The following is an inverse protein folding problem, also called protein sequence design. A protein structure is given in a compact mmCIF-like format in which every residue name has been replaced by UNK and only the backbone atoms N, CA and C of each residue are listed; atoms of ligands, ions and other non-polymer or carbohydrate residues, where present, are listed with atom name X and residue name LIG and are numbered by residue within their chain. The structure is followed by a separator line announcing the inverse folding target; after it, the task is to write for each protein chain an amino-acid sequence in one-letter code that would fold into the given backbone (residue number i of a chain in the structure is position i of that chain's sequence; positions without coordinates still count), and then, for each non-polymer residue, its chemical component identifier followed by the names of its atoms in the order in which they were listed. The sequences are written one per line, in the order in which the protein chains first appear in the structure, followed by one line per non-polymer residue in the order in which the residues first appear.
data_IF_053495782029
#
_entry.id   IF_053495782029
#
_cell.length_a   1.000
_cell.length_b   1.000
_cell.length_c   1.000
_cell.angle_alpha   90.00
_cell.angle_beta   90.00
_cell.angle_gamma   90.00
#
_symmetry.space_group_name_H-M   'P 1'
#
loop_
_entity.id
_entity.type
_entity.pdbx_description
1 polymer ?
#
# COMPACT_ATOMS: atom_id res chain seq x y z
N UNK A 1 100.06 -42.82 -24.43
CA UNK A 1 99.50 -44.46 -24.33
C UNK A 1 98.23 -44.21 -22.79
N UNK A 2 97.14 -44.13 -22.96
CA UNK A 2 95.65 -44.83 -22.43
C UNK A 2 95.27 -43.49 -21.65
N UNK A 3 94.36 -43.30 -21.64
CA UNK A 3 92.88 -44.03 -21.85
C UNK A 3 92.02 -43.50 -20.14
N UNK A 4 91.05 -42.67 -21.34
CA UNK A 4 89.58 -42.72 -21.24
C UNK A 4 88.83 -43.04 -19.62
N UNK A 5 87.56 -42.43 -19.32
CA UNK A 5 86.46 -43.23 -19.05
C UNK A 5 86.18 -42.04 -17.42
N UNK A 6 85.12 -41.16 -17.55
CA UNK A 6 83.57 -41.66 -17.06
C UNK A 6 83.55 -40.56 -16.08
N UNK A 7 81.95 -39.51 -16.69
CA UNK A 7 81.53 -39.07 -16.40
C UNK A 7 79.88 -38.48 -16.96
N UNK A 8 78.88 -39.09 -16.68
CA UNK A 8 78.04 -39.13 -17.45
C UNK A 8 77.07 -39.80 -16.61
N UNK A 9 76.53 -39.57 -15.41
CA UNK A 9 75.08 -39.73 -15.12
C UNK A 9 74.32 -39.54 -13.65
N UNK A 10 74.35 -38.04 -13.67
CA UNK A 10 74.08 -37.64 -12.36
C UNK A 10 72.75 -36.16 -12.55
N UNK A 11 72.85 -35.85 -14.04
CA UNK A 11 71.69 -34.54 -13.96
C UNK A 11 70.47 -35.23 -14.28
N UNK A 12 69.60 -35.97 -14.45
CA UNK A 12 68.29 -36.29 -14.96
C UNK A 12 67.35 -36.50 -13.89
N UNK A 13 67.67 -36.48 -12.76
CA UNK A 13 66.54 -36.77 -11.41
C UNK A 13 66.50 -35.23 -10.10
N UNK A 14 67.10 -34.16 -10.91
CA UNK A 14 66.65 -33.02 -10.12
C UNK A 14 65.50 -32.27 -10.55
N UNK A 15 65.07 -32.67 -12.44
CA UNK A 15 64.08 -31.27 -12.80
C UNK A 15 62.77 -32.07 -12.64
N UNK A 16 62.65 -33.05 -12.20
CA UNK A 16 61.42 -33.57 -12.64
C UNK A 16 60.45 -33.14 -11.35
N UNK A 17 61.25 -33.08 -9.78
CA UNK A 17 60.53 -32.76 -8.44
C UNK A 17 59.62 -31.37 -8.55
N UNK A 18 61.17 -30.15 -9.25
CA UNK A 18 60.35 -29.19 -9.72
C UNK A 18 59.16 -28.87 -10.19
N UNK A 19 58.69 -29.86 -11.27
CA UNK A 19 57.95 -29.39 -11.86
C UNK A 19 56.32 -30.17 -11.63
N UNK A 20 56.54 -31.04 -10.71
CA UNK A 20 55.48 -31.43 -9.92
C UNK A 20 55.03 -30.99 -8.63
N UNK A 21 55.97 -30.19 -8.24
CA UNK A 21 55.47 -29.13 -7.13
C UNK A 21 55.05 -27.61 -7.32
N UNK A 22 55.76 -27.17 -8.85
CA UNK A 22 55.15 -26.08 -9.00
C UNK A 22 53.70 -26.50 -10.03
N UNK A 23 53.22 -27.71 -10.54
CA UNK A 23 51.83 -27.82 -10.70
C UNK A 23 50.61 -28.08 -9.38
N UNK A 24 51.59 -28.65 -8.72
CA UNK A 24 50.99 -28.54 -7.12
C UNK A 24 50.10 -27.18 -6.71
N UNK A 25 51.15 -26.05 -6.89
CA UNK A 25 51.20 -25.22 -6.47
C UNK A 25 49.87 -24.14 -7.24
N UNK A 26 49.82 -24.55 -8.92
CA UNK A 26 49.25 -23.87 -9.82
C UNK A 26 47.44 -24.53 -9.43
N UNK A 27 47.41 -25.60 -9.18
CA UNK A 27 45.59 -26.58 -8.60
C UNK A 27 45.74 -25.71 -7.23
N UNK A 28 46.26 -25.87 -6.68
CA UNK A 28 45.70 -24.74 -5.16
C UNK A 28 45.19 -23.09 -5.52
N UNK A 29 46.16 -22.34 -6.34
CA UNK A 29 45.91 -21.40 -6.80
C UNK A 29 44.24 -21.31 -7.92
N UNK A 30 44.72 -22.29 -8.94
CA UNK A 30 43.22 -22.26 -9.22
C UNK A 30 41.73 -22.77 -8.34
N UNK A 31 41.87 -23.88 -7.11
CA UNK A 31 41.47 -23.84 -6.34
C UNK A 31 40.56 -22.62 -5.63
N UNK A 32 41.92 -22.00 -4.72
CA UNK A 32 41.33 -21.01 -4.12
C UNK A 32 40.94 -19.90 -4.78
N UNK A 33 41.11 -19.89 -6.24
CA UNK A 33 40.62 -18.78 -7.58
C UNK A 33 39.05 -19.14 -7.61
N UNK A 34 38.54 -20.51 -7.74
CA UNK A 34 37.69 -21.06 -7.75
C UNK A 34 36.64 -20.90 -6.88
N UNK A 35 37.09 -20.80 -5.25
CA UNK A 35 36.57 -20.38 -4.12
C UNK A 35 36.48 -18.95 -4.11
N UNK A 36 37.47 -18.24 -4.30
CA UNK A 36 36.58 -16.93 -3.95
C UNK A 36 35.85 -16.49 -5.74
N UNK A 37 35.66 -16.73 -6.75
CA UNK A 37 34.41 -16.29 -7.89
C UNK A 37 33.44 -17.22 -7.18
N UNK A 38 33.32 -18.56 -6.58
CA UNK A 38 31.98 -18.82 -5.93
C UNK A 38 31.45 -18.03 -4.34
N UNK A 39 32.39 -17.49 -3.82
CA UNK A 39 31.88 -16.79 -2.78
C UNK A 39 31.10 -15.78 -2.98
N UNK A 40 32.05 -15.05 -4.55
CA UNK A 40 31.40 -13.27 -5.20
C UNK A 40 30.56 -13.88 -5.34
N UNK A 41 29.65 -15.09 -5.93
CA UNK A 41 28.37 -15.58 -6.46
C UNK A 41 27.02 -16.04 -5.69
N UNK A 42 27.38 -15.80 -4.27
CA UNK A 42 26.85 -16.14 -3.37
C UNK A 42 25.94 -15.07 -2.43
N UNK A 43 26.32 -13.64 -2.70
CA UNK A 43 25.93 -12.34 -2.75
C UNK A 43 25.00 -11.71 -3.95
N UNK A 44 24.46 -12.81 -4.55
CA UNK A 44 22.85 -12.18 -5.27
C UNK A 44 21.91 -12.19 -4.19
N UNK A 45 22.19 -10.65 -3.45
CA UNK A 45 20.64 -9.50 -2.90
C UNK A 45 19.80 -9.69 -4.17
N UNK A 46 18.39 -9.88 -3.82
CA UNK A 46 17.90 -9.83 -4.96
C UNK A 46 17.27 -8.38 -4.83
N UNK A 47 17.72 -8.04 -6.20
CA UNK A 47 17.38 -6.37 -6.72
C UNK A 47 16.29 -5.43 -5.57
N UNK A 48 16.74 -4.55 -4.95
CA UNK A 48 15.24 -3.78 -4.49
C UNK A 48 14.82 -2.88 -5.88
N UNK A 49 13.24 -2.55 -5.38
CA UNK A 49 13.15 -1.77 -6.44
C UNK A 49 13.31 -0.11 -5.97
N UNK A 50 13.91 0.32 -6.79
CA UNK A 50 14.46 2.03 -6.39
C UNK A 50 13.17 2.59 -6.82
N UNK A 51 13.28 3.15 -5.44
CA UNK A 51 12.12 3.90 -5.16
C UNK A 51 12.44 5.41 -4.70
N UNK A 52 12.19 6.44 -4.95
CA UNK A 52 12.58 7.84 -4.22
C UNK A 52 12.02 8.08 -2.33
N UNK A 53 12.50 8.68 -1.91
CA UNK A 53 12.31 8.97 -0.27
C UNK A 53 10.56 9.08 0.02
N UNK A 54 10.33 10.06 -0.98
CA UNK A 54 9.29 11.70 -1.44
C UNK A 54 7.98 9.77 -1.45
N UNK A 55 8.42 9.02 -2.21
CA UNK A 55 6.93 7.90 -2.47
C UNK A 55 6.91 6.40 -1.72
N UNK A 56 8.11 6.15 -1.05
CA UNK A 56 7.83 5.27 0.63
C UNK A 56 7.94 5.86 1.72
N UNK A 57 7.86 7.16 1.55
CA UNK A 57 7.74 7.66 3.48
C UNK A 57 7.65 8.97 3.50
N UNK A 58 7.27 9.45 4.76
CA UNK A 58 6.75 10.88 5.05
C UNK A 58 7.24 11.58 5.96
N UNK A 59 7.56 12.81 5.84
CA UNK A 59 7.95 13.51 7.09
C UNK A 59 7.03 13.75 8.28
N UNK A 60 7.70 13.16 9.50
CA UNK A 60 6.90 13.61 10.73
C UNK A 60 6.51 15.22 10.81
N UNK A 61 4.98 15.48 11.49
CA UNK A 61 4.77 16.14 11.59
C UNK A 61 4.39 17.42 9.90
N UNK A 62 4.75 16.86 8.74
CA UNK A 62 3.83 17.40 8.14
C UNK A 62 3.19 16.58 7.36
N UNK A 63 1.59 16.84 7.80
CA UNK A 63 0.41 15.86 7.38
C UNK A 63 -0.73 16.79 7.21
N UNK A 64 -1.22 16.04 6.26
CA UNK A 64 -2.97 16.46 6.04
C UNK A 64 -3.30 17.08 7.52
N UNK A 65 -4.45 17.82 7.77
CA UNK A 65 -5.00 18.23 8.60
C UNK A 65 -6.92 18.14 8.32
N UNK A 66 -7.73 17.28 9.03
CA UNK A 66 -8.99 17.21 8.65
C UNK A 66 -9.64 17.94 9.13
N UNK A 67 -10.76 18.93 8.44
CA UNK A 67 -10.91 19.94 9.30
C UNK A 67 -12.62 19.29 9.04
N UNK A 68 -13.07 20.04 9.88
CA UNK A 68 -15.02 19.48 9.84
C UNK A 68 -15.59 20.87 10.42
N UNK A 69 -16.78 20.76 9.42
CA UNK A 69 -17.69 22.42 10.23
C UNK A 69 -18.78 21.74 9.87
N UNK A 70 -20.01 22.29 10.96
CA UNK A 70 -21.86 22.48 10.52
C UNK A 70 -22.14 23.26 10.10
N UNK A 71 -22.82 23.21 8.80
CA UNK A 71 -23.57 23.90 8.03
C UNK A 71 -24.40 24.25 7.46
N UNK A 72 -25.37 25.15 6.98
CA UNK A 72 -27.05 24.86 6.36
C UNK A 72 -26.70 25.04 4.18
N UNK A 73 -27.21 24.39 3.81
CA UNK A 73 -27.12 24.47 2.47
C UNK A 73 -28.95 24.79 2.31
N UNK A 74 -28.92 25.73 1.37
CA UNK A 74 -30.00 26.56 0.89
C UNK A 74 -30.18 26.52 -0.51
N UNK A 75 -31.57 26.80 -0.77
CA UNK A 75 -32.16 26.97 -2.33
C UNK A 75 -32.62 25.78 -2.86
N UNK A 76 -32.56 24.43 -1.64
CA UNK A 76 -33.22 23.07 -2.10
C UNK A 76 -34.62 23.14 -2.50
N UNK A 77 -34.82 22.79 -3.40
CA UNK A 77 -36.32 22.78 -4.34
C UNK A 77 -37.73 21.51 -3.82
N UNK A 78 -37.45 21.75 -2.25
CA UNK A 78 -38.51 21.02 -1.77
C UNK A 78 -37.87 19.76 -1.23
N UNK A 79 -36.58 19.59 -1.26
CA UNK A 79 -35.78 18.02 -1.33
C UNK A 79 -35.24 18.28 0.01
N UNK A 80 -35.01 19.34 0.93
CA UNK A 80 -34.60 19.40 2.13
C UNK A 80 -35.24 18.67 3.40
N UNK A 81 -34.66 19.28 4.02
CA UNK A 81 -34.61 18.54 6.11
C UNK A 81 -36.32 18.89 6.16
N UNK A 82 -37.07 18.04 6.50
CA UNK A 82 -38.52 18.00 7.63
C UNK A 82 -38.88 19.24 8.04
N UNK A 83 -39.79 19.12 8.58
CA UNK A 83 -40.26 19.60 9.86
C UNK A 83 -40.03 19.50 11.27
N UNK A 84 -39.66 18.24 10.85
CA UNK A 84 -39.18 17.30 12.23
C UNK A 84 -37.97 17.44 12.59
N UNK A 85 -37.18 17.99 11.87
CA UNK A 85 -35.45 18.18 12.08
C UNK A 85 -35.44 19.65 12.32
N UNK A 86 -35.17 19.93 13.58
CA UNK A 86 -34.71 21.20 14.88
C UNK A 86 -33.78 21.51 13.94
N UNK A 87 -32.72 20.98 13.62
CA UNK A 87 -31.45 22.03 13.45
C UNK A 87 -31.18 22.43 12.39
N UNK A 88 -31.55 22.65 11.07
CA UNK A 88 -31.63 23.70 10.29
C UNK A 88 -32.39 24.88 10.80
N UNK A 89 -33.32 25.40 11.23
CA UNK A 89 -34.08 25.57 11.51
C UNK A 89 -33.69 26.75 12.74
N UNK A 90 -32.82 26.24 13.52
CA UNK A 90 -31.81 26.94 14.84
C UNK A 90 -30.61 27.25 14.25
N UNK A 91 -30.08 26.93 12.98
CA UNK A 91 -28.74 27.14 12.44
C UNK A 91 -29.38 28.44 11.86
N UNK A 92 -30.14 28.48 10.56
CA UNK A 92 -30.87 29.93 10.06
C UNK A 92 -31.08 30.65 11.42
N UNK A 93 -31.71 30.46 11.97
CA UNK A 93 -32.04 31.69 12.94
C UNK A 93 -30.69 31.89 13.52
N UNK A 94 -29.69 31.47 14.24
CA UNK A 94 -28.78 32.05 14.98
C UNK A 94 -27.59 32.34 13.42
N UNK A 95 -27.80 32.24 12.76
CA UNK A 95 -27.39 32.67 11.35
C UNK A 95 -27.44 33.96 10.58
N UNK A 96 -28.84 34.21 11.14
CA UNK A 96 -29.82 35.83 11.04
C UNK A 96 -29.24 36.29 11.77
N UNK A 97 -29.32 36.15 13.28
CA UNK A 97 -28.64 36.92 14.55
C UNK A 97 -27.54 37.18 14.38
N UNK A 98 -26.79 36.75 14.14
CA UNK A 98 -25.03 36.93 13.07
C UNK A 98 -24.96 38.48 11.98
N UNK A 99 -26.29 38.24 11.70
CA UNK A 99 -26.46 39.35 10.38
C UNK A 99 -27.28 40.41 10.97
N UNK A 100 -27.84 40.62 12.24
CA UNK A 100 -28.26 41.44 12.83
C UNK A 100 -30.05 41.56 12.16
N UNK A 101 -30.43 40.27 12.28
CA UNK A 101 -31.69 39.54 12.04
C UNK A 101 -32.37 39.33 12.93
N UNK A 102 -33.53 39.50 13.93
CA UNK A 102 -33.70 38.74 14.92
C UNK A 102 -35.33 38.63 14.58
N UNK A 103 -35.21 37.29 14.79
CA UNK A 103 -36.29 36.08 14.86
C UNK A 103 -37.22 36.51 15.65
N UNK A 104 -38.47 36.46 16.06
CA UNK A 104 -39.19 35.98 17.11
C UNK A 104 -39.25 34.80 17.80
N UNK A 105 -38.79 34.40 18.91
CA UNK A 105 -39.19 32.98 19.43
C UNK A 105 -40.55 32.65 20.02
N UNK A 106 -41.29 33.28 19.78
CA UNK A 106 -42.69 32.88 20.45
C UNK A 106 -43.81 33.51 19.36
N UNK A 107 -44.69 33.08 19.10
CA UNK A 107 -46.14 32.99 18.45
C UNK A 107 -46.04 32.54 16.40
N UNK A 108 -47.08 33.00 16.10
CA UNK A 108 -46.98 31.94 14.86
C UNK A 108 -45.86 32.30 13.82
N UNK A 109 -45.31 33.05 13.66
CA UNK A 109 -43.99 33.19 12.79
C UNK A 109 -42.76 33.06 13.57
N UNK A 110 -42.89 32.36 14.67
CA UNK A 110 -41.93 31.44 15.60
C UNK A 110 -41.04 30.57 15.07
N UNK A 111 -40.14 30.11 15.15
CA UNK A 111 -38.99 28.98 14.57
C UNK A 111 -39.20 28.10 14.80
N UNK A 112 -40.36 27.57 15.83
CA UNK A 112 -40.95 25.78 15.62
C UNK A 112 -41.88 26.00 14.34
N UNK A 113 -42.23 26.90 13.59
CA UNK A 113 -42.71 26.67 12.35
C UNK A 113 -42.65 27.16 11.32
N UNK A 114 -41.20 27.43 10.78
CA UNK A 114 -40.36 27.28 9.80
C UNK A 114 -40.28 26.31 9.07
N UNK A 115 -41.10 25.97 7.87
CA UNK A 115 -41.09 25.70 6.70
C UNK A 115 -39.06 25.30 6.01
N UNK A 116 -38.66 24.35 6.75
CA UNK A 116 -37.36 24.33 6.17
C UNK A 116 -36.94 23.42 4.77
N UNK A 117 -37.88 22.95 4.34
CA UNK A 117 -38.09 22.09 3.45
C UNK A 117 -36.97 22.83 2.12
N UNK A 118 -36.43 23.79 1.97
CA UNK A 118 -35.44 24.26 0.79
C UNK A 118 -33.95 24.46 1.27
N UNK A 119 -34.15 23.54 2.61
CA UNK A 119 -33.12 23.67 3.61
C UNK A 119 -32.32 22.71 4.12
N UNK A 120 -31.15 22.21 4.34
CA UNK A 120 -30.69 21.16 5.05
C UNK A 120 -29.41 21.45 6.00
N UNK A 121 -29.46 20.97 7.04
CA UNK A 121 -28.33 20.66 8.09
C UNK A 121 -27.44 20.12 7.55
N UNK A 122 -26.54 20.53 7.19
CA UNK A 122 -25.07 19.68 6.27
C UNK A 122 -23.48 19.87 7.43
N UNK A 123 -22.88 18.00 7.34
CA UNK A 123 -21.65 18.01 8.04
C UNK A 123 -20.96 18.23 6.31
N UNK A 124 -19.74 18.89 7.27
CA UNK A 124 -18.77 19.87 5.74
C UNK A 124 -17.65 19.01 6.03
N UNK A 125 -17.02 18.48 5.41
CA UNK A 125 -15.46 18.11 5.70
C UNK A 125 -14.49 18.56 4.57
N UNK A 126 -13.59 19.12 5.40
CA UNK A 126 -11.69 19.39 4.20
C UNK A 126 -10.62 18.77 4.55
N UNK A 127 -9.92 18.79 3.63
CA UNK A 127 -8.67 18.03 4.23
C UNK A 127 -7.37 19.68 3.71
N UNK A 128 -7.10 19.85 5.05
CA UNK A 128 -5.99 21.17 4.89
C UNK A 128 -4.88 20.63 4.61
N UNK A 129 -4.30 20.64 2.90
CA UNK A 129 -2.62 20.32 3.07
C UNK A 129 -1.76 21.51 3.86
N UNK A 130 -0.67 20.56 4.63
CA UNK A 130 0.40 20.95 5.25
C UNK A 130 0.86 22.32 4.72
N UNK A 131 1.50 23.15 5.07
CA UNK A 131 1.73 24.45 4.88
C UNK A 131 1.05 25.48 3.98
N UNK A 132 0.01 25.04 3.94
CA UNK A 132 -1.42 25.78 3.24
C UNK A 132 -1.09 27.40 4.07
N UNK A 133 -1.63 29.07 3.55
CA UNK A 133 -1.78 29.47 4.34
C UNK A 133 -3.01 30.50 3.82
N UNK A 134 -3.23 31.67 4.43
CA UNK A 134 -4.34 32.36 4.67
C UNK A 134 -4.38 32.74 2.78
N UNK A 135 -6.05 32.61 2.72
CA UNK A 135 -6.05 33.19 1.38
C UNK A 135 -6.14 31.69 0.02
N UNK A 136 -5.13 30.03 0.39
CA UNK A 136 -5.47 28.99 -0.18
C UNK A 136 -6.83 28.32 -0.07
N UNK A 137 -7.43 27.78 -1.62
CA UNK A 137 -8.76 27.58 -1.95
C UNK A 137 -8.46 25.58 -1.67
N UNK A 138 -9.18 25.29 -1.00
CA UNK A 138 -9.36 24.00 -0.91
C UNK A 138 -10.80 23.09 -1.20
N UNK A 139 -11.17 22.19 -1.70
CA UNK A 139 -12.46 21.43 -2.15
C UNK A 139 -12.99 20.59 -0.45
N UNK A 140 -14.71 20.91 -0.81
CA UNK A 140 -15.24 20.67 0.25
C UNK A 140 -16.15 19.57 0.22
N UNK A 141 -16.36 18.83 1.08
CA UNK A 141 -17.74 17.66 0.70
C UNK A 141 -18.37 17.82 1.86
N UNK A 142 -19.85 18.40 1.24
CA UNK A 142 -21.04 18.45 2.50
C UNK A 142 -22.22 17.17 2.00
N UNK A 143 -22.63 16.52 3.11
CA UNK A 143 -23.31 15.47 3.87
C UNK A 143 -24.66 15.84 4.26
N UNK A 144 -25.61 15.59 4.02
CA UNK A 144 -26.71 15.99 4.72
C UNK A 144 -26.66 15.54 6.40
N UNK A 145 -26.70 16.14 7.29
CA UNK A 145 -27.08 15.79 8.61
C UNK A 145 -28.47 15.51 9.15
N UNK A 146 -29.49 15.90 8.42
CA UNK A 146 -31.24 15.16 9.05
C UNK A 146 -31.52 14.68 7.86
N UNK A 147 -32.41 14.83 7.35
CA UNK A 147 -33.96 13.85 6.57
C UNK A 147 -33.57 14.24 4.84
N UNK A 148 -32.85 15.15 4.59
CA UNK A 148 -33.17 15.94 3.66
C UNK A 148 -32.46 14.91 2.00
N UNK A 149 -33.74 15.03 1.24
CA UNK A 149 -33.99 13.80 0.57
C UNK A 149 -32.54 14.19 -1.02
N UNK A 150 -32.70 14.96 -1.19
CA UNK A 150 -31.60 15.82 -2.49
C UNK A 150 -30.60 17.24 -2.23
N UNK A 151 -29.54 17.20 -2.34
CA UNK A 151 -28.85 18.51 -1.86
C UNK A 151 -28.65 19.38 -3.06
N UNK A 152 -29.23 18.78 -4.42
CA UNK A 152 -29.30 19.05 -5.41
C UNK A 152 -29.69 20.76 -6.08
N UNK A 153 -29.09 21.63 -6.53
CA UNK A 153 -29.18 22.90 -6.62
C UNK A 153 -28.83 23.82 -5.48
N UNK A 154 -28.28 23.17 -4.17
CA UNK A 154 -27.98 23.91 -3.16
C UNK A 154 -26.92 24.59 -3.36
N UNK A 155 -26.79 25.91 -1.99
CA UNK A 155 -25.69 26.77 -2.00
C UNK A 155 -25.74 26.36 -0.78
N UNK A 156 -24.23 26.54 -0.59
CA UNK A 156 -23.46 26.09 1.40
C UNK A 156 -23.42 27.44 1.78
N UNK A 157 -24.22 27.96 2.74
CA UNK A 157 -23.92 29.24 3.43
C UNK A 157 -22.59 28.98 4.23
N UNK A 158 -21.78 30.28 4.51
CA UNK A 158 -20.46 30.10 4.92
C UNK A 158 -20.45 29.71 6.60
N UNK A 159 -20.08 28.52 6.58
CA UNK A 159 -19.75 27.50 7.72
C UNK A 159 -18.07 27.49 7.90
N UNK A 160 -18.03 27.62 9.23
CA UNK A 160 -16.16 27.66 9.49
C UNK A 160 -16.38 25.85 9.73
N UNK A 161 -15.05 25.69 9.20
CA UNK A 161 -14.47 24.42 9.45
C UNK A 161 -13.33 24.41 10.76
N UNK A 162 -13.71 23.59 11.79
CA UNK A 162 -12.87 23.45 12.82
C UNK A 162 -12.00 22.12 12.53
N UNK A 163 -10.74 22.42 13.28
CA UNK A 163 -9.77 21.49 13.53
C UNK A 163 -9.89 20.24 14.64
N UNK A 164 -8.99 19.46 15.14
CA UNK A 164 -9.27 18.85 16.57
C UNK A 164 -8.95 19.61 17.52
N UNK A 165 -8.31 20.73 17.17
CA UNK A 165 -8.37 21.50 18.30
C UNK A 165 -9.04 22.86 19.21
N UNK A 166 -10.36 22.77 18.11
CA UNK A 166 -11.67 23.55 18.40
C UNK A 166 -11.40 25.22 17.64
N UNK A 167 -9.88 25.03 16.74
CA UNK A 167 -9.66 26.49 16.57
C UNK A 167 -10.55 26.37 15.01
N UNK A 168 -11.15 27.24 14.68
CA UNK A 168 -11.33 27.87 12.84
C UNK A 168 -10.05 27.72 12.35
N UNK A 169 -10.06 27.14 10.92
CA UNK A 169 -8.84 27.20 10.16
C UNK A 169 -9.25 27.83 8.95
N UNK A 170 -10.51 27.20 8.46
CA UNK A 170 -11.28 27.93 7.05
C UNK A 170 -12.64 28.32 7.24
N UNK A 171 -12.96 28.82 6.09
CA UNK A 171 -14.29 29.05 6.19
C UNK A 171 -14.78 28.27 4.40
N UNK A 172 -15.59 28.03 4.40
CA UNK A 172 -16.41 27.17 3.53
C UNK A 172 -18.04 28.29 3.14
N UNK A 173 -17.93 28.07 1.69
CA UNK A 173 -19.46 28.58 1.06
C UNK A 173 -19.27 28.09 -0.56
N UNK A 174 -20.59 27.95 -1.12
CA UNK A 174 -20.49 28.08 -2.47
C UNK A 174 -21.66 27.05 -2.86
N UNK A 175 -21.81 26.96 -4.64
CA UNK A 175 -22.28 25.88 -5.09
C UNK A 175 -22.12 24.63 -5.08
N UNK A 176 -23.26 23.64 -4.34
CA UNK A 176 -22.93 22.08 -4.48
C UNK A 176 -22.97 21.58 -5.61
N UNK A 177 -22.37 20.56 -6.28
CA UNK A 177 -22.09 19.93 -7.30
C UNK A 177 -22.38 18.64 -6.96
N UNK A 178 -23.26 17.95 -7.43
CA UNK A 178 -23.57 16.24 -6.85
C UNK A 178 -22.96 15.28 -7.79
N UNK A 179 -22.51 14.01 -7.82
CA UNK A 179 -22.04 13.03 -8.80
C UNK A 179 -23.45 12.24 -8.90
N UNK A 180 -24.80 12.74 -8.27
CA UNK A 180 -26.07 11.82 -8.89
C UNK A 180 -27.03 12.39 -9.02
N UNK A 181 -28.42 11.76 -9.32
CA UNK A 181 -29.60 12.54 -9.37
C UNK A 181 -30.87 11.32 -8.99
N UNK A 182 -32.03 12.19 -8.33
CA UNK A 182 -33.35 11.63 -7.94
C UNK A 182 -33.99 11.89 -9.20
N UNK A 183 -35.06 11.14 -10.24
CA UNK A 183 -36.01 11.20 -10.81
C UNK A 183 -37.04 10.49 -10.11
N UNK A 184 -38.20 11.27 -9.86
CA UNK A 184 -39.61 10.57 -9.31
C UNK A 184 -40.67 10.94 -10.66
N UNK A 185 -41.02 9.76 -11.08
CA UNK A 185 -42.64 10.31 -11.73
C UNK A 185 -43.19 8.82 -11.77
N UNK A 186 -44.49 9.01 -12.21
CA UNK A 186 -45.46 7.64 -12.17
C UNK A 186 -45.18 6.71 -11.41
N UNK A 187 -44.84 7.09 -9.74
CA UNK A 187 -44.84 5.84 -8.43
C UNK A 187 -43.61 5.65 -8.68
N UNK A 188 -42.64 5.22 -9.79
CA UNK A 188 -41.50 5.07 -9.69
C UNK A 188 -40.32 5.95 -9.19
N UNK A 189 -39.36 5.88 -8.49
CA UNK A 189 -37.94 6.55 -7.84
C UNK A 189 -37.03 5.91 -8.32
N UNK A 190 -36.56 6.42 -9.67
CA UNK A 190 -35.05 6.04 -10.14
C UNK A 190 -33.64 7.12 -9.36
N UNK A 191 -33.32 6.45 -8.59
CA UNK A 191 -32.14 7.17 -7.70
C UNK A 191 -30.21 6.67 -8.32
N UNK A 192 -29.83 7.22 -9.20
CA UNK A 192 -28.39 7.01 -9.24
C UNK A 192 -27.55 7.87 -8.49
N UNK A 193 -26.70 7.06 -7.72
CA UNK A 193 -25.53 7.94 -6.26
C UNK A 193 -26.26 8.27 -5.12
N UNK A 194 -25.38 8.75 -4.59
CA UNK A 194 -25.86 9.78 -3.33
C UNK A 194 -25.94 11.08 -3.17
N UNK A 195 -27.45 11.15 -3.58
CA UNK A 195 -28.22 12.70 -3.69
C UNK A 195 -27.85 13.76 -2.81
N UNK A 196 -27.46 12.83 -1.36
CA UNK A 196 -27.25 13.80 -0.09
C UNK A 196 -25.74 13.99 0.02
N UNK A 197 -24.98 14.33 -0.88
CA UNK A 197 -23.31 14.42 -0.68
C UNK A 197 -23.27 15.06 -1.87
N UNK A 198 -22.53 16.15 -1.62
CA UNK A 198 -22.13 17.06 -2.97
C UNK A 198 -20.93 17.79 -2.37
N UNK A 199 -20.29 17.84 -3.45
CA UNK A 199 -18.77 18.62 -3.12
C UNK A 199 -19.29 20.35 -3.81
N UNK A 200 -17.91 20.97 -3.08
CA UNK A 200 -17.94 22.31 -3.63
C UNK A 200 -16.24 22.52 -4.19
N UNK A 201 -15.57 22.18 -5.03
CA UNK A 201 -14.55 22.86 -5.75
C UNK A 201 -14.24 23.72 -5.31
N UNK A 202 -13.30 24.33 -4.34
CA UNK A 202 -12.30 25.15 -4.16
C UNK A 202 -13.21 26.07 -3.01
N UNK A 203 -14.35 25.32 -2.64
CA UNK A 203 -15.20 25.82 -1.75
C UNK A 203 -15.17 26.09 -0.39
N UNK A 204 -13.86 25.96 0.09
CA UNK A 204 -13.52 26.51 1.43
C UNK A 204 -11.97 27.69 1.05
N UNK A 205 -11.75 28.63 1.89
CA UNK A 205 -10.80 29.64 1.83
C UNK A 205 -10.39 29.19 3.32
N UNK A 206 -8.76 29.19 3.23
CA UNK A 206 -7.90 29.43 4.48
C UNK A 206 -7.82 30.61 5.15
N UNK A 207 -7.97 30.47 6.12
CA UNK A 207 -7.79 32.19 7.25
C UNK A 207 -7.12 31.72 8.35
N UNK A 208 -6.67 30.59 8.30
CA UNK A 208 -5.64 30.43 9.64
C UNK A 208 -4.77 28.94 9.17
N UNK A 209 -3.30 29.24 9.31
CA UNK A 209 -2.48 28.35 9.15
C UNK A 209 -2.33 27.09 10.27
N UNK A 210 -1.68 25.93 9.83
CA UNK A 210 -1.51 25.64 11.31
C UNK A 210 0.15 25.62 11.69
N UNK A 211 0.29 25.52 12.94
CA UNK A 211 1.42 26.89 13.04
C UNK A 211 2.57 25.29 12.92
N UNK A 212 3.65 25.34 11.94
CA UNK A 212 4.89 24.28 11.78
C UNK A 212 6.18 25.16 11.20
N UNK A 213 6.80 25.25 11.97
CA UNK A 213 7.88 25.92 11.97
C UNK A 213 9.34 24.85 11.87
N UNK A 214 9.57 25.27 10.68
CA UNK A 214 10.85 24.27 10.20
C UNK A 214 11.79 24.64 10.68
N UNK A 215 12.28 26.22 11.18
CA UNK A 215 13.65 26.99 11.49
C UNK A 215 13.89 26.01 12.91
N UNK A 216 12.63 25.78 13.83
CA UNK A 216 12.97 25.28 14.75
C UNK A 216 13.00 23.53 14.59
N UNK A 217 13.06 23.10 13.93
CA UNK A 217 13.57 21.59 13.90
C UNK A 217 14.52 21.24 13.55
N UNK A 218 15.52 20.58 14.41
CA UNK A 218 17.00 20.61 14.34
C UNK A 218 16.96 19.01 13.69
N UNK A 219 16.17 17.79 13.74
CA UNK A 219 16.08 17.03 13.41
C UNK A 219 14.92 16.36 12.33
N UNK A 220 15.05 15.87 11.11
CA UNK A 220 14.03 15.76 10.39
C UNK A 220 13.98 13.68 10.72
N UNK A 221 12.44 13.38 11.13
CA UNK A 221 12.19 12.27 11.23
C UNK A 221 11.55 11.63 9.73
N UNK A 222 12.16 10.78 9.30
CA UNK A 222 11.45 10.06 8.11
C UNK A 222 11.06 8.79 8.08
N UNK A 223 9.43 8.98 7.91
CA UNK A 223 8.48 7.79 8.42
C UNK A 223 8.47 6.69 7.31
N UNK A 224 8.98 5.72 7.11
CA UNK A 224 8.71 4.58 6.44
C UNK A 224 6.60 4.39 6.19
N UNK A 225 6.30 4.44 5.03
CA UNK A 225 5.03 3.79 4.92
C UNK A 225 4.93 2.38 5.66
N UNK A 226 5.65 1.46 5.18
CA UNK A 226 5.76 0.21 5.62
C UNK A 226 7.34 -0.33 6.27
N UNK A 227 6.69 -0.62 7.27
CA UNK A 227 7.77 -1.30 8.21
C UNK A 227 8.41 -2.09 7.72
N UNK A 228 10.04 -2.03 7.66
CA UNK A 228 11.11 -2.59 6.95
C UNK A 228 12.25 -2.31 7.67
N UNK A 229 13.21 -3.41 8.97
CA UNK A 229 14.27 -2.74 8.95
C UNK A 229 15.19 -2.85 8.04
N UNK A 230 15.16 -3.69 6.87
CA UNK A 230 16.41 -3.56 5.88
C UNK A 230 16.30 -1.84 5.36
N UNK A 231 14.84 -1.85 4.56
CA UNK A 231 14.43 -0.30 3.93
C UNK A 231 15.26 0.48 5.09
N UNK A 232 14.80 0.41 6.24
CA UNK A 232 15.05 1.91 6.69
C UNK A 232 16.94 1.97 6.76
N UNK A 233 17.50 0.89 7.11
CA UNK A 233 18.62 0.39 6.91
C UNK A 233 19.38 1.11 5.92
N UNK A 234 18.84 0.77 4.58
CA UNK A 234 19.34 1.30 3.32
C UNK A 234 19.01 2.77 3.36
N UNK A 235 17.94 3.16 3.59
CA UNK A 235 17.08 5.05 3.39
C UNK A 235 18.24 5.66 4.36
N UNK A 236 19.04 5.17 5.25
CA UNK A 236 19.65 5.76 6.37
C UNK A 236 21.00 6.24 5.35
N UNK A 237 21.47 4.75 4.51
CA UNK A 237 22.73 4.95 3.91
C UNK A 237 22.63 5.64 3.06
N UNK A 238 21.83 5.43 2.25
CA UNK A 238 21.56 6.42 0.73
C UNK A 238 21.17 7.76 1.30
N UNK A 239 21.00 8.39 2.43
CA UNK A 239 20.54 9.20 2.67
C UNK A 239 22.03 10.49 2.88
N UNK A 240 22.89 9.40 3.46
CA UNK A 240 24.14 9.90 4.19
C UNK A 240 25.14 9.78 2.74
N UNK A 241 24.82 8.91 2.19
CA UNK A 241 25.41 8.92 0.43
C UNK A 241 25.21 10.52 0.25
N UNK A 242 24.09 10.49 0.07
CA UNK A 242 23.30 12.06 -0.49
C UNK A 242 23.98 13.28 -0.27
N UNK A 243 24.23 13.46 1.42
CA UNK A 243 24.75 14.30 2.23
C UNK A 243 26.13 14.34 2.38
N UNK A 244 26.64 13.10 2.16
CA UNK A 244 28.09 13.27 2.16
C UNK A 244 28.55 13.21 3.33
N UNK A 245 27.76 13.49 4.51
CA UNK A 245 28.36 13.26 6.17
C UNK A 245 27.05 12.09 6.64
N UNK A 246 27.70 11.72 7.30
CA UNK A 246 26.99 10.43 8.28
C UNK A 246 25.86 11.19 9.35
N UNK A 247 24.89 11.42 9.07
CA UNK A 247 24.00 12.48 9.75
C UNK A 247 22.28 11.66 10.10
N UNK A 248 22.32 10.37 9.09
CA UNK A 248 21.04 9.63 8.91
C UNK A 248 21.17 8.34 9.94
N UNK A 249 20.29 8.11 11.03
CA UNK A 249 20.11 6.81 11.54
C UNK A 249 18.56 6.33 11.94
N UNK A 250 18.88 5.29 11.20
CA UNK A 250 17.64 3.85 11.26
C UNK A 250 17.07 3.68 13.04
N UNK A 251 16.16 4.26 13.80
CA UNK A 251 15.84 4.46 14.78
C UNK A 251 14.99 3.34 14.94
N UNK A 252 14.29 3.12 14.28
CA UNK A 252 13.61 1.26 14.00
C UNK A 252 12.81 1.16 12.94
N UNK A 253 12.07 -0.03 12.79
CA UNK A 253 12.35 -0.33 10.87
C UNK A 253 10.83 0.56 10.31
N UNK A 254 10.84 1.70 11.11
CA UNK A 254 9.85 2.62 10.56
C UNK A 254 10.27 4.15 10.06
N UNK A 255 11.10 4.51 11.36
CA UNK A 255 11.72 5.99 11.45
C UNK A 255 13.36 5.99 11.52
N UNK A 256 13.70 6.56 10.30
CA UNK A 256 14.90 7.79 9.77
C UNK A 256 14.83 8.72 10.56
N UNK A 257 16.19 9.29 11.34
CA UNK A 257 16.01 10.25 12.17
C UNK A 257 17.28 11.09 11.11
N UNK A 258 17.37 11.92 10.49
CA UNK A 258 18.55 12.88 10.09
C UNK A 258 18.95 14.10 10.40
N UNK A 259 20.08 14.32 11.26
CA UNK A 259 20.40 15.30 11.77
C UNK A 259 20.33 16.48 11.15
N UNK A 260 20.06 17.85 11.11
CA UNK A 260 20.25 18.83 10.39
C UNK A 260 21.62 19.62 11.33
N UNK A 261 22.51 20.33 9.87
CA UNK A 261 23.42 21.33 10.40
C UNK A 261 23.07 22.33 11.27
N UNK A 262 23.54 23.40 12.11
CA UNK A 262 23.53 24.53 12.55
C UNK A 262 22.98 25.74 11.44
N UNK A 263 22.38 26.14 10.74
CA UNK A 263 22.09 27.01 10.20
C UNK A 263 21.85 26.64 8.45
N UNK A 264 21.62 25.22 8.92
CA UNK A 264 21.37 24.54 7.72
C UNK A 264 19.89 24.90 7.46
N UNK A 265 19.66 25.41 5.69
CA UNK A 265 17.85 25.93 4.86
C UNK A 265 17.31 24.32 5.31
N UNK A 266 16.43 24.02 6.46
CA UNK A 266 15.60 22.59 6.09
C UNK A 266 14.89 22.81 4.60
N UNK A 267 14.50 23.71 4.08
CA UNK A 267 13.93 23.39 2.98
C UNK A 267 14.64 23.05 2.01
N UNK A 268 16.22 23.08 1.88
CA UNK A 268 16.81 22.59 1.10
C UNK A 268 17.75 20.84 1.10
N UNK A 269 17.27 20.56 3.01
CA UNK A 269 17.78 19.26 3.23
C UNK A 269 16.60 18.47 3.19
N UNK A 270 15.52 19.06 3.77
CA UNK A 270 14.69 18.30 2.64
C UNK A 270 14.26 17.70 1.39
N UNK A 271 14.52 19.01 0.28
CA UNK A 271 14.34 18.65 -0.99
C UNK A 271 15.14 17.74 -1.25
N UNK A 272 16.78 17.54 -0.50
CA UNK A 272 17.62 16.68 -0.77
C UNK A 272 17.52 15.10 -0.60
N UNK A 273 16.86 14.86 0.42
CA UNK A 273 16.18 14.02 1.38
C UNK A 273 15.24 13.33 0.53
N UNK A 274 14.55 13.89 0.25
CA UNK A 274 13.06 13.56 -0.49
C UNK A 274 13.59 12.68 -2.14
N UNK A 275 14.52 13.67 -2.87
CA UNK A 275 14.90 12.84 -3.71
C UNK A 275 15.90 12.17 -3.76
N UNK A 276 16.09 11.60 -3.07
CA UNK A 276 16.88 10.05 -2.85
C UNK A 276 16.48 8.78 -3.03
N UNK A 277 17.35 8.21 -3.97
CA UNK A 277 17.02 6.95 -4.32
C UNK A 277 17.43 6.17 -3.70
N UNK A 278 16.46 5.33 -3.21
CA UNK A 278 16.28 3.71 -2.15
C UNK A 278 16.23 2.80 -2.42
N UNK A 279 16.91 1.65 -2.30
CA UNK A 279 15.89 0.35 -2.84
C UNK A 279 15.37 0.00 -1.51
N UNK A 280 13.73 -0.38 -1.80
CA UNK A 280 12.98 -0.95 -1.57
C UNK A 280 12.43 -2.28 -1.89
N UNK A 281 11.97 -3.42 -0.36
CA UNK A 281 11.47 -4.38 -0.44
C UNK A 281 10.34 -4.78 -0.09
N UNK A 282 9.70 -3.81 -1.22
CA UNK A 282 8.15 -4.61 -0.47
C UNK A 282 7.80 -5.53 -0.19
N UNK A 283 6.83 -6.09 0.53
CA UNK A 283 5.92 -7.48 1.07
C UNK A 283 5.52 -7.71 -0.44
N UNK A 284 5.16 -8.72 -0.67
CA UNK A 284 4.35 -9.50 -1.63
C UNK A 284 2.95 -9.06 -1.37
N UNK A 285 2.22 -8.49 -1.71
CA UNK A 285 0.52 -8.44 -1.50
C UNK A 285 -0.25 -8.64 -2.53
N UNK A 286 -1.48 -9.40 -2.18
CA UNK A 286 -2.51 -10.16 -3.03
C UNK A 286 -3.32 -9.03 -2.63
N UNK A 287 -4.60 -8.24 -3.24
CA UNK A 287 -5.04 -7.41 -3.26
C UNK A 287 -6.80 -8.57 -4.26
N UNK A 288 -7.42 -8.42 -2.95
CA UNK A 288 -9.06 -9.03 -4.12
C UNK A 288 -9.95 -8.48 -3.78
N UNK A 289 -10.72 -7.63 -4.44
CA UNK A 289 -11.77 -7.08 -4.68
C UNK A 289 -12.80 -8.09 -4.83
N UNK A 290 -14.22 -8.17 -3.46
CA UNK A 290 -15.32 -9.36 -3.94
C UNK A 290 -16.24 -8.82 -4.64
N UNK A 291 -16.65 -7.38 -4.55
CA UNK A 291 -17.50 -7.01 -5.67
C UNK A 291 -17.36 -7.16 -6.83
N UNK A 292 -16.23 -7.00 -7.42
CA UNK A 292 -15.90 -7.12 -8.82
C UNK A 292 -15.20 -8.10 -9.20
N UNK A 293 -14.42 -8.46 -8.42
CA UNK A 293 -14.07 -10.38 -8.84
C UNK A 293 -12.65 -9.95 -8.98
N UNK A 294 -11.94 -8.75 -8.82
CA UNK A 294 -10.83 -8.32 -9.01
C UNK A 294 -9.39 -8.87 -8.29
N UNK A 295 -8.53 -9.08 -8.83
CA UNK A 295 -7.68 -9.89 -7.99
C UNK A 295 -6.58 -8.64 -9.00
N UNK A 296 -5.47 -8.25 -7.86
CA UNK A 296 -4.20 -7.74 -7.46
C UNK A 296 -3.13 -8.75 -7.78
N UNK A 297 -2.03 -8.90 -8.01
CA UNK A 297 -0.99 -9.37 -7.76
C UNK A 297 0.00 -9.00 -7.91
N UNK A 298 0.79 -8.17 -6.48
CA UNK A 298 1.55 -7.07 -6.57
C UNK A 298 3.28 -8.09 -6.36
N UNK A 299 4.07 -8.45 -7.32
CA UNK A 299 4.93 -9.08 -7.55
C UNK A 299 4.82 -10.45 -7.74
N UNK A 300 6.15 -11.19 -7.73
CA UNK A 300 5.90 -12.87 -8.14
C UNK A 300 5.91 -13.54 -6.57
N UNK A 301 4.76 -13.63 -6.35
CA UNK A 301 4.21 -14.48 -5.14
C UNK A 301 4.38 -15.58 -5.32
N UNK A 302 5.05 -16.22 -5.33
CA UNK A 302 5.24 -18.12 -4.81
C UNK A 302 4.21 -18.42 -3.87
N UNK A 303 3.72 -20.16 -4.31
CA UNK A 303 3.35 -20.97 -3.42
C UNK A 303 4.33 -21.77 -2.87
N UNK A 304 3.54 -21.81 -1.62
CA UNK A 304 4.22 -23.23 -0.71
C UNK A 304 3.82 -24.81 -0.99
N UNK A 305 4.26 -26.05 -0.51
CA UNK A 305 3.45 -26.75 -1.22
C UNK A 305 2.12 -26.68 -0.24
N UNK A 306 1.09 -27.32 -0.98
CA UNK A 306 -0.27 -27.17 0.18
C UNK A 306 -1.41 -28.29 -1.25
N UNK A 307 -2.46 -28.82 -0.29
CA UNK A 307 -3.74 -29.83 -0.70
C UNK A 307 -4.77 -28.93 -0.44
N UNK A 308 -5.56 -28.27 -1.00
CA UNK A 308 -6.75 -27.56 -0.24
C UNK A 308 -7.95 -28.06 -1.37
N UNK A 309 -9.15 -28.54 -0.40
CA UNK A 309 -10.71 -29.07 -1.56
C UNK A 309 -11.78 -27.91 -0.71
N UNK A 310 -12.17 -27.43 -1.82
CA UNK A 310 -12.88 -26.10 -1.40
C UNK A 310 -13.92 -26.65 -2.16
N UNK A 311 -15.31 -26.83 -1.88
CA UNK A 311 -16.61 -27.58 -2.80
C UNK A 311 -16.11 -28.76 -3.38
N UNK A 312 -16.11 -28.35 -4.90
CA UNK A 312 -16.02 -29.51 -6.01
C UNK A 312 -14.52 -29.28 -6.29
N UNK A 313 -13.85 -28.27 -5.88
CA UNK A 313 -12.56 -27.98 -6.39
C UNK A 313 -11.48 -28.59 -5.55
N UNK A 314 -10.30 -29.48 -5.93
CA UNK A 314 -9.03 -30.04 -5.39
C UNK A 314 -7.76 -29.01 -6.13
N UNK A 315 -6.91 -28.18 -5.31
CA UNK A 315 -5.77 -27.85 -5.35
C UNK A 315 -4.73 -28.22 -4.96
N UNK A 316 -3.61 -28.68 -5.84
CA UNK A 316 -2.70 -29.56 -5.16
C UNK A 316 -1.66 -29.07 -5.82
N UNK A 317 -0.45 -28.04 -4.63
CA UNK A 317 1.05 -28.06 -5.12
C UNK A 317 2.06 -28.82 -4.51
N UNK A 318 2.55 -29.56 -5.37
CA UNK A 318 3.27 -30.57 -5.18
C UNK A 318 4.70 -30.36 -5.41
N UNK A 319 5.17 -30.74 -4.80
CA UNK A 319 6.58 -30.85 -4.98
C UNK A 319 7.31 -31.91 -5.74
N UNK A 320 8.22 -31.76 -6.90
CA UNK A 320 8.51 -33.11 -8.06
C UNK A 320 9.98 -33.41 -7.26
N UNK A 321 9.40 -34.61 -5.73
CA UNK A 321 10.73 -35.46 -5.70
C UNK A 321 11.47 -36.17 -7.02
N UNK A 322 12.40 -35.57 -7.29
CA UNK A 322 13.66 -35.93 -8.12
C UNK A 322 14.00 -37.13 -7.69
N UNK A 323 13.67 -38.64 -7.99
CA UNK A 323 14.19 -39.38 -7.86
C UNK A 323 15.30 -40.23 -9.34
N UNK A 324 16.81 -39.70 -7.89
CA UNK A 324 17.77 -40.18 -9.39
C UNK A 324 17.87 -41.30 -9.66
N UNK A 325 17.13 -42.06 -10.50
CA UNK A 325 17.66 -43.15 -10.79
C UNK A 325 19.10 -44.01 -11.17
N UNK A 326 19.30 -44.74 -10.46
CA UNK A 326 21.00 -45.29 -10.72
C UNK A 326 21.52 -45.67 -12.17
N UNK A 327 22.44 -45.07 -12.55
CA UNK A 327 22.65 -45.38 -14.17
C UNK A 327 22.63 -47.09 -14.38
N UNK A 328 22.08 -47.15 -15.43
CA UNK A 328 21.48 -49.08 -15.70
C UNK A 328 22.66 -50.10 -15.60
N UNK A 329 23.41 -49.81 -15.14
CA UNK A 329 24.75 -50.43 -15.29
C UNK A 329 25.27 -51.04 -13.41
N UNK A 330 24.42 -50.26 -12.59
CA UNK A 330 24.83 -50.98 -11.15
C UNK A 330 24.23 -52.42 -10.70
N UNK A 331 25.36 -53.52 -10.87
CA UNK A 331 24.97 -54.56 -10.46
C UNK A 331 24.72 -54.47 -9.03
N UNK A 332 22.98 -54.98 -8.45
CA UNK A 332 22.57 -54.93 -7.48
C UNK A 332 21.24 -54.12 -7.20
N UNK A 333 20.68 -53.58 -7.58
CA UNK A 333 19.42 -53.41 -7.19
C UNK A 333 18.61 -53.78 -7.32
N UNK A 334 17.70 -54.32 -6.53
CA UNK A 334 16.08 -55.26 -6.30
C UNK A 334 14.90 -54.07 -6.64
N UNK A 335 14.18 -54.36 -7.86
CA UNK A 335 13.38 -53.49 -8.10
C UNK A 335 12.04 -54.09 -7.16
N UNK A 336 11.79 -52.96 -6.40
CA UNK A 336 10.05 -53.47 -5.77
C UNK A 336 9.32 -52.80 -6.19
N UNK A 337 8.28 -53.33 -6.82
CA UNK A 337 7.30 -52.85 -7.10
C UNK A 337 6.12 -52.66 -6.33
N UNK A 338 5.50 -51.92 -6.06
CA UNK A 338 4.41 -51.53 -5.18
C UNK A 338 3.40 -50.87 -5.86
N UNK A 339 2.38 -52.35 -5.68
CA UNK A 339 1.49 -51.99 -6.40
C UNK A 339 0.11 -51.39 -5.53
N UNK A 340 -0.24 -50.14 -6.65
CA UNK A 340 -1.32 -49.22 -5.76
C UNK A 340 -2.16 -50.04 -5.69
N UNK A 341 -3.08 -50.42 -4.90
CA UNK A 341 -4.51 -50.61 -4.77
C UNK A 341 -5.65 -49.24 -5.12
N UNK A 342 -5.85 -49.55 -6.22
CA UNK A 342 -6.49 -48.20 -6.57
C UNK A 342 -7.87 -48.47 -5.96
N UNK A 343 -8.78 -48.09 -5.30
CA UNK A 343 -10.09 -47.64 -4.67
C UNK A 343 -10.76 -46.82 -5.71
N UNK A 344 -11.33 -47.26 -6.56
CA UNK A 344 -12.53 -46.63 -7.17
C UNK A 344 -13.98 -46.40 -6.13
N UNK A 345 -13.71 -45.40 -5.31
CA UNK A 345 -14.87 -44.45 -4.88
C UNK A 345 -15.61 -43.35 -6.36
N UNK A 346 -16.86 -43.76 -6.40
CA UNK A 346 -17.53 -43.13 -7.48
C UNK A 346 -17.88 -41.88 -6.68
N UNK A 347 -17.21 -40.87 -6.75
CA UNK A 347 -17.36 -39.64 -6.28
C UNK A 347 -17.32 -38.50 -7.56
N UNK A 348 -18.52 -37.72 -7.37
CA UNK A 348 -19.01 -36.59 -8.49
C UNK A 348 -17.03 -36.12 -8.72
N UNK A 349 -16.75 -36.25 -10.24
CA UNK A 349 -15.69 -35.69 -10.95
C UNK A 349 -15.30 -34.70 -10.01
N UNK A 350 -14.52 -34.15 -9.34
CA UNK A 350 -13.28 -33.10 -8.72
C UNK A 350 -12.55 -32.26 -9.87
N UNK A 351 -12.93 -31.32 -9.67
CA UNK A 351 -12.01 -30.89 -10.50
C UNK A 351 -11.08 -30.48 -9.61
N UNK A 352 -9.79 -31.47 -10.76
CA UNK A 352 -8.38 -31.27 -9.74
C UNK A 352 -7.05 -30.62 -10.17
N UNK A 353 -6.82 -29.54 -9.90
CA UNK A 353 -5.82 -28.62 -9.98
C UNK A 353 -4.52 -28.81 -9.97
N UNK A 354 -3.74 -29.16 -10.07
CA UNK A 354 -2.24 -29.63 -9.92
C UNK A 354 -1.14 -28.95 -10.48
N UNK A 355 -0.17 -28.10 -10.14
CA UNK A 355 0.68 -26.71 -9.47
C UNK A 355 1.90 -27.71 -9.01
N UNK A 356 2.94 -27.35 -9.94
CA UNK A 356 4.37 -27.42 -9.46
C UNK A 356 5.05 -26.55 -8.54
N UNK A 357 5.87 -27.45 -7.67
CA UNK A 357 6.57 -26.71 -6.60
C UNK A 357 7.05 -25.05 -7.32
N UNK A 358 7.06 -23.93 -6.62
CA UNK A 358 7.25 -22.63 -7.25
C UNK A 358 6.27 -21.95 -7.95
N UNK A 359 5.13 -22.64 -8.69
CA UNK A 359 3.84 -22.24 -9.16
C UNK A 359 3.83 -20.85 -8.13
N UNK A 360 3.33 -19.52 -8.84
CA UNK A 360 2.88 -18.42 -8.64
C UNK A 360 1.51 -18.43 -8.28
N UNK A 361 0.90 -17.19 -7.31
CA UNK A 361 -0.57 -17.06 -7.46
C UNK A 361 -1.10 -16.58 -8.85
N UNK A 362 -0.57 -16.17 -9.81
CA UNK A 362 -0.81 -15.68 -10.53
C UNK A 362 -1.31 -17.40 -11.68
N UNK A 363 -0.60 -17.79 -11.56
CA UNK A 363 -0.79 -19.41 -11.84
C UNK A 363 -1.81 -20.15 -11.83
N UNK A 364 -2.00 -20.27 -10.39
CA UNK A 364 -2.94 -20.71 -9.65
C UNK A 364 -4.47 -19.79 -10.06
N UNK A 365 -4.63 -18.97 -10.17
CA UNK A 365 -5.79 -17.66 -10.56
C UNK A 365 -6.10 -17.71 -11.93
N UNK A 366 -4.81 -18.35 -12.70
CA UNK A 366 -5.44 -18.49 -13.98
C UNK A 366 -6.24 -19.62 -14.41
N UNK A 367 -5.65 -21.02 -13.93
CA UNK A 367 -6.40 -22.56 -13.85
C UNK A 367 -7.45 -22.46 -12.66
N UNK A 368 -7.78 -21.79 -11.65
CA UNK A 368 -8.84 -21.96 -11.27
C UNK A 368 -10.11 -20.72 -12.11
N UNK A 369 -9.84 -19.41 -12.95
CA UNK A 369 -10.29 -19.05 -13.98
C UNK A 369 -10.77 -20.80 -15.26
N UNK A 370 -9.86 -20.99 -15.84
CA UNK A 370 -10.12 -22.03 -16.76
C UNK A 370 -11.00 -23.21 -16.23
N UNK A 371 -11.04 -23.42 -14.90
CA UNK A 371 -12.06 -24.33 -14.41
C UNK A 371 -13.12 -23.95 -14.26
N UNK A 372 -13.56 -22.78 -14.76
CA UNK A 372 -14.67 -21.86 -14.33
C UNK A 372 -15.08 -21.73 -12.68
N UNK A 373 -13.63 -21.88 -11.81
CA UNK A 373 -13.78 -20.97 -10.06
C UNK A 373 -14.78 -19.06 -10.44
N UNK A 374 -15.69 -19.32 -9.89
CA UNK A 374 -16.28 -17.59 -9.27
C UNK A 374 -14.70 -17.44 -8.61
N UNK A 375 -15.06 -15.93 -8.58
CA UNK A 375 -14.41 -15.00 -7.47
C UNK A 375 -14.26 -15.37 -6.17
N UNK A 376 -15.66 -15.46 -5.48
CA UNK A 376 -15.98 -15.94 -4.40
C UNK A 376 -14.46 -17.10 -4.06
N UNK A 377 -14.83 -18.19 -4.82
CA UNK A 377 -13.96 -19.67 -4.85
C UNK A 377 -12.56 -19.34 -4.56
N UNK A 378 -11.92 -18.27 -5.65
CA UNK A 378 -10.48 -17.70 -5.40
C UNK A 378 -10.27 -17.14 -4.10
N UNK A 379 -11.10 -15.86 -3.80
CA UNK A 379 -10.89 -15.36 -2.42
C UNK A 379 -10.75 -16.64 -1.58
N UNK A 380 -11.75 -17.63 -1.28
CA UNK A 380 -11.89 -18.29 -0.42
C UNK A 380 -10.43 -19.34 -0.07
N UNK A 381 -10.26 -20.08 -1.31
CA UNK A 381 -8.95 -20.65 -1.91
C UNK A 381 -7.56 -19.82 -1.37
N UNK A 382 -7.40 -18.55 -1.73
CA UNK A 382 -6.36 -17.83 -1.49
C UNK A 382 -6.65 -17.63 0.23
N UNK A 383 -7.38 -17.07 0.76
CA UNK A 383 -7.51 -17.51 2.42
C UNK A 383 -7.22 -18.65 3.25
N UNK A 384 -7.48 -19.55 2.75
CA UNK A 384 -7.32 -21.11 3.28
C UNK A 384 -5.80 -20.95 2.64
N UNK A 385 -4.58 -20.97 2.12
CA UNK A 385 -3.53 -20.94 1.50
C UNK A 385 -2.86 -19.80 2.84
N UNK A 386 -3.27 -18.65 2.71
CA UNK A 386 -2.61 -17.60 3.67
C UNK A 386 -2.86 -18.55 5.22
N UNK A 387 -3.90 -19.07 5.61
CA UNK A 387 -3.89 -19.35 7.15
C UNK A 387 -3.17 -20.80 6.75
N UNK A 388 -3.04 -21.43 5.64
CA UNK A 388 -2.01 -23.13 5.31
C UNK A 388 -0.67 -22.19 5.61
N UNK A 389 -0.21 -21.13 5.36
CA UNK A 389 0.61 -20.61 5.74
C UNK A 389 1.59 -21.10 3.90
N UNK A 390 0.69 -20.95 3.35
CA UNK A 390 1.24 -21.66 1.76
C UNK A 390 1.23 -20.47 0.77
N UNK A 391 0.82 -19.18 1.46
CA UNK A 391 0.88 -17.96 0.44
C UNK A 391 2.06 -16.90 1.55
N UNK A 392 3.21 -17.02 0.86
CA UNK A 392 3.92 -16.35 1.29
C UNK A 392 3.29 -14.50 0.91
N UNK A 393 2.15 -14.19 1.03
CA UNK A 393 2.07 -12.51 0.61
C UNK A 393 1.08 -12.08 1.57
N UNK A 394 0.86 -10.34 1.71
CA UNK A 394 0.10 -10.47 2.83
C UNK A 394 -1.37 -10.25 1.76
N UNK A 395 -2.41 -10.68 2.36
CA UNK A 395 -3.99 -11.02 1.50
C UNK A 395 -4.69 -9.85 2.06
N UNK A 396 -5.16 -8.94 1.17
CA UNK A 396 -6.37 -7.69 1.27
C UNK A 396 -7.24 -8.01 0.72
N UNK A 397 -8.54 -7.62 1.00
CA UNK A 397 -9.85 -8.18 0.78
C UNK A 397 -10.74 -6.78 0.91
N UNK A 398 -11.17 -6.23 -0.05
CA UNK A 398 -11.73 -5.09 -0.29
C UNK A 398 -13.06 -5.30 -0.53
#
# INVERSE_FOLDING_TARGET
MGSCWGSGMRETKANNSDRQHRQWLWWWVALAAALALAASLAHAETPGRPARVKDVATIEGIRDNQLVGYGLVVGLHGTGDSSQTVFPAQTLISALERMGITVPQTGANSAANMQVKNMAAVFVVATLPPFSRPGYKMDITASSAGDARSLEGGILLMTPLYGPDGQVYAQAQGALVLGGYMATGGGSTKQLNHPTVGRVPGGALVERTVPFDLKQMHNVSVILNDADFHTAERMADSIDKALGTPRAHAIDSRRVEVTANPNEDMAALLDKVESVEVDVFPRARVVVNERTGTVVIGGSVRLQPVSILHGGLSVNVITEAKVSQPNAFSSGGTTQVVQQTTVQAQDKPVNRIDLKEGATVEDLVQELQRTGAGARDVISILQAMKEAGALEADLEVL
#
